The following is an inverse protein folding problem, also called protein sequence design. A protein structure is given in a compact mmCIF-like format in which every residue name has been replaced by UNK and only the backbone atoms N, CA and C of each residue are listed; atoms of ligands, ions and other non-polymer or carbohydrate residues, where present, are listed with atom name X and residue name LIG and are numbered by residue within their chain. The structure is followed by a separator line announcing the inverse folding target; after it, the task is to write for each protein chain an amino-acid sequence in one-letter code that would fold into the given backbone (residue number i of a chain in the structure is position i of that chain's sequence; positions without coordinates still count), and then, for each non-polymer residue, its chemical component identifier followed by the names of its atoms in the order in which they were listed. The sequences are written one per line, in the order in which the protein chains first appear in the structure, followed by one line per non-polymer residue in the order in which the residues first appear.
data_IF_199115928014
#
_entry.id   IF_199115928014
#
_cell.length_a   1.000
_cell.length_b   1.000
_cell.length_c   1.000
_cell.angle_alpha   90.00
_cell.angle_beta   90.00
_cell.angle_gamma   90.00
#
_symmetry.space_group_name_H-M   'P 1'
#
loop_
_entity.id
_entity.type
_entity.pdbx_description
1 polymer ?
#
# COMPACT_ATOMS: atom_id res chain seq x y z
N UNK A 1 6.27 -0.19 10.12
CA UNK A 1 7.22 -1.71 9.95
C UNK A 1 6.73 -2.15 8.75
N UNK A 2 7.12 -2.96 7.72
CA UNK A 2 6.94 -3.53 6.36
C UNK A 2 7.15 -4.81 7.12
N UNK A 3 6.06 -5.32 6.72
CA UNK A 3 5.94 -7.05 6.66
C UNK A 3 5.93 -7.54 5.53
N UNK A 4 7.20 -8.49 5.72
CA UNK A 4 7.94 -9.07 4.22
C UNK A 4 7.92 -10.57 4.23
N UNK A 5 7.22 -10.97 4.91
CA UNK A 5 7.29 -12.83 5.43
C UNK A 5 6.29 -12.68 3.95
N UNK A 6 6.29 -13.18 2.91
CA UNK A 6 5.46 -13.95 1.77
C UNK A 6 6.15 -15.25 1.19
N UNK A 7 5.64 -15.51 0.16
CA UNK A 7 6.15 -16.55 -1.14
C UNK A 7 6.25 -15.79 -2.59
N UNK A 8 6.44 -16.68 -4.01
CA UNK A 8 6.16 -16.38 -4.69
C UNK A 8 5.11 -16.37 -4.71
N UNK A 9 4.55 -15.49 -6.16
CA UNK A 9 3.14 -15.17 -6.68
C UNK A 9 2.08 -17.09 -6.56
N UNK A 10 0.94 -17.12 -5.95
CA UNK A 10 0.08 -18.10 -6.09
C UNK A 10 0.10 -18.66 -7.53
N UNK A 11 0.16 -20.38 -7.55
CA UNK A 11 0.26 -20.73 -8.93
C UNK A 11 1.73 -21.28 -9.79
N UNK A 12 2.48 -20.34 -9.66
CA UNK A 12 4.00 -20.64 -10.20
C UNK A 12 4.49 -21.91 -10.22
N UNK A 13 4.19 -22.62 -8.90
CA UNK A 13 5.14 -24.02 -8.46
C UNK A 13 4.09 -24.61 -7.72
N UNK A 14 3.42 -26.20 -8.22
CA UNK A 14 3.40 -27.07 -7.00
C UNK A 14 3.59 -27.48 -5.53
N UNK A 15 2.97 -27.40 -4.60
CA UNK A 15 4.03 -27.98 -3.91
C UNK A 15 4.94 -27.00 -3.26
N UNK A 16 5.04 -25.35 -3.77
CA UNK A 16 5.27 -24.66 -3.08
C UNK A 16 4.83 -24.19 -1.58
N UNK A 17 5.81 -24.50 -0.57
CA UNK A 17 5.98 -23.78 0.41
C UNK A 17 5.47 -21.98 0.98
N UNK A 18 4.53 -21.82 2.09
CA UNK A 18 4.67 -20.46 2.27
C UNK A 18 4.88 -20.01 3.47
N UNK A 19 5.34 -19.52 3.66
CA UNK A 19 5.54 -18.33 4.87
C UNK A 19 4.34 -17.78 5.32
N UNK A 20 4.35 -17.92 6.85
CA UNK A 20 3.46 -16.74 7.58
C UNK A 20 4.08 -16.50 8.90
N UNK A 21 3.70 -15.03 9.12
CA UNK A 21 4.53 -14.32 10.09
C UNK A 21 3.15 -13.86 10.86
N UNK A 22 3.49 -13.64 12.05
CA UNK A 22 2.25 -12.84 12.90
C UNK A 22 3.10 -11.76 13.88
N UNK A 23 1.98 -10.36 13.79
CA UNK A 23 2.60 -9.39 14.52
C UNK A 23 1.04 -9.18 15.29
N UNK A 24 1.42 -8.62 16.45
CA UNK A 24 0.59 -7.96 17.85
C UNK A 24 0.26 -6.80 17.48
N UNK A 25 -0.85 -6.22 16.76
CA UNK A 25 -1.39 -4.65 17.14
C UNK A 25 -1.51 -4.05 17.95
N UNK A 26 -1.47 -2.98 18.71
CA UNK A 26 -1.56 -2.50 19.89
C UNK A 26 -2.42 -1.53 19.18
N UNK A 27 -3.53 -0.62 20.53
CA UNK A 27 -4.13 0.48 20.23
C UNK A 27 -3.42 1.67 19.82
N UNK A 28 -4.55 1.89 18.03
CA UNK A 28 -3.67 2.99 18.05
C UNK A 28 -2.43 3.02 16.63
N UNK A 29 -2.41 1.08 16.34
CA UNK A 29 -1.67 1.01 15.50
C UNK A 29 -2.49 0.99 14.03
N UNK A 30 -2.03 1.18 12.88
CA UNK A 30 -2.67 1.42 11.66
C UNK A 30 -1.71 -0.42 10.88
N UNK A 31 -2.60 -0.94 10.57
CA UNK A 31 -2.12 -2.08 8.82
C UNK A 31 -2.71 -1.21 8.01
N UNK A 32 -1.83 -1.24 6.45
CA UNK A 32 -1.90 -0.87 5.60
C UNK A 32 -1.80 -2.02 4.06
N UNK A 33 -2.04 -2.24 3.44
CA UNK A 33 -1.82 -3.23 3.12
C UNK A 33 -2.55 -2.58 0.97
N UNK A 34 -1.92 -3.06 0.40
CA UNK A 34 -1.82 -2.45 -1.39
C UNK A 34 -1.50 -3.15 -2.20
N UNK A 35 -2.32 -3.17 -3.28
CA UNK A 35 -1.71 -3.62 -4.46
C UNK A 35 -0.40 -3.13 -5.22
N UNK A 36 0.82 -3.07 -5.69
CA UNK A 36 1.85 -2.74 -6.77
C UNK A 36 1.44 -1.63 -7.33
N UNK A 37 0.42 -1.93 -7.50
CA UNK A 37 -0.96 -0.61 -9.09
C UNK A 37 -0.79 0.62 -8.24
N UNK A 38 -0.46 0.67 -6.51
CA UNK A 38 -0.47 1.48 -5.87
C UNK A 38 0.67 2.21 -6.30
N UNK A 39 2.01 1.71 -5.96
CA UNK A 39 3.31 1.99 -5.89
C UNK A 39 3.85 2.13 -7.45
N UNK A 40 3.52 1.28 -8.23
CA UNK A 40 3.94 1.63 -9.79
C UNK A 40 2.86 2.31 -10.51
N UNK A 41 2.23 3.25 -9.60
CA UNK A 41 1.36 4.49 -10.49
C UNK A 41 2.12 5.30 -11.12
N UNK A 42 1.79 5.03 -12.50
CA UNK A 42 3.06 6.23 -13.40
C UNK A 42 1.99 7.41 -13.40
N UNK A 43 3.31 8.43 -13.37
CA UNK A 43 2.46 10.02 -14.18
C UNK A 43 3.11 10.31 -15.39
N UNK A 44 2.98 11.41 -15.93
CA UNK A 44 2.93 11.97 -17.34
C UNK A 44 4.40 11.62 -17.85
N UNK A 45 5.04 11.69 -17.17
CA UNK A 45 7.01 11.59 -16.97
C UNK A 45 7.39 10.23 -17.21
N UNK A 46 6.72 9.32 -16.87
CA UNK A 46 7.29 7.88 -16.77
C UNK A 46 7.98 7.68 -15.43
N UNK A 47 7.50 8.31 -14.13
CA UNK A 47 7.84 8.00 -12.84
C UNK A 47 6.33 7.48 -12.24
N UNK A 48 7.28 6.63 -11.70
CA UNK A 48 6.28 5.47 -10.55
C UNK A 48 6.22 6.72 -9.13
N UNK A 49 5.05 6.51 -8.52
CA UNK A 49 4.67 6.55 -7.25
C UNK A 49 5.12 6.51 -6.38
N UNK A 50 5.85 5.24 -6.26
CA UNK A 50 7.06 4.41 -5.28
C UNK A 50 6.82 4.48 -3.33
N UNK A 51 7.39 3.21 -3.05
CA UNK A 51 7.24 3.27 -1.64
C UNK A 51 7.78 4.72 -0.54
N UNK A 52 8.36 5.32 -1.20
CA UNK A 52 9.16 6.37 -0.53
C UNK A 52 7.79 8.05 -0.32
N UNK A 53 7.39 7.68 -1.26
CA UNK A 53 6.25 8.89 -1.21
C UNK A 53 5.43 8.45 -0.44
N UNK A 54 4.79 6.94 -0.54
CA UNK A 54 3.61 6.46 0.34
C UNK A 54 4.08 6.21 1.98
N UNK A 55 4.98 5.57 2.39
CA UNK A 55 6.00 5.88 3.24
C UNK A 55 5.82 6.90 4.29
N UNK A 56 6.34 8.29 3.70
CA UNK A 56 6.41 9.68 3.89
C UNK A 56 5.15 9.93 4.14
N UNK A 57 4.13 9.84 3.69
CA UNK A 57 2.52 9.84 3.58
C UNK A 57 1.85 9.58 5.06
N UNK A 58 2.38 7.88 4.96
CA UNK A 58 1.69 7.48 5.83
C UNK A 58 1.76 8.01 7.65
N UNK A 59 3.03 7.97 7.37
CA UNK A 59 3.91 8.59 8.37
C UNK A 59 3.31 9.83 9.04
N UNK A 60 3.22 11.14 8.08
CA UNK A 60 2.30 12.16 8.42
C UNK A 60 1.00 12.17 8.99
N UNK A 61 0.08 10.68 8.29
CA UNK A 61 -1.28 10.61 8.60
C UNK A 61 -1.67 9.34 10.02
N UNK A 62 -0.59 9.53 10.10
CA UNK A 62 -0.46 7.84 11.26
C UNK A 62 -1.74 8.03 12.46
N UNK A 63 -2.43 9.43 12.47
CA UNK A 63 -3.02 9.63 14.08
C UNK A 63 -4.30 9.91 13.43
N UNK A 64 -4.69 9.87 11.96
CA UNK A 64 -6.16 9.70 11.84
C UNK A 64 -6.66 8.80 11.60
N UNK A 65 -8.52 8.59 11.56
CA UNK A 65 -9.02 7.46 11.03
C UNK A 65 -8.70 6.98 9.69
N UNK A 66 -9.04 6.08 10.00
CA UNK A 66 -8.64 4.53 9.01
C UNK A 66 -9.42 5.50 7.38
N UNK A 67 -10.58 5.90 7.20
CA UNK A 67 -10.84 6.39 6.24
C UNK A 67 -10.22 7.99 5.73
N UNK A 68 -9.80 8.43 6.52
CA UNK A 68 -8.79 9.59 6.24
C UNK A 68 -7.49 9.13 6.01
N UNK A 69 -6.83 8.21 6.00
CA UNK A 69 -6.11 7.49 5.96
C UNK A 69 -6.05 7.05 4.48
N UNK A 70 -6.69 6.36 4.55
CA UNK A 70 -7.22 5.95 3.06
C UNK A 70 -7.53 6.69 2.22
N UNK A 71 -8.35 7.69 2.14
CA UNK A 71 -8.53 9.40 1.64
C UNK A 71 -7.36 9.79 1.01
N UNK A 72 -6.31 10.35 1.96
CA UNK A 72 -4.82 10.76 2.06
C UNK A 72 -3.79 9.58 0.70
N UNK A 73 -4.14 8.48 0.94
CA UNK A 73 -3.49 7.78 0.41
C UNK A 73 -3.75 7.98 -1.44
N UNK A 74 -4.98 7.65 -1.40
CA UNK A 74 -5.90 7.68 -3.08
C UNK A 74 -5.75 9.39 -3.79
N UNK A 75 -6.05 10.43 -2.72
CA UNK A 75 -6.06 11.38 -3.24
C UNK A 75 -4.44 11.81 -3.23
N UNK A 76 -3.71 11.47 -2.90
CA UNK A 76 -1.84 11.37 -2.96
C UNK A 76 -1.74 10.80 -4.59
N UNK A 77 -2.05 10.11 -4.52
CA UNK A 77 -1.73 9.28 -6.01
C UNK A 77 -2.52 9.76 -6.77
N UNK A 78 -3.47 9.82 -7.11
CA UNK A 78 -4.47 10.77 -7.74
C UNK A 78 -3.99 12.30 -8.26
N UNK A 79 -3.14 12.48 -7.41
CA UNK A 79 -2.53 14.22 -7.58
C UNK A 79 -1.22 13.84 -7.99
N UNK A 80 -0.54 12.83 -8.11
CA UNK A 80 0.96 12.47 -8.22
C UNK A 80 1.05 12.21 -10.10
N UNK A 81 -0.45 11.27 -10.28
CA UNK A 81 -0.44 10.55 -11.76
C UNK A 81 -1.03 12.01 -12.48
N UNK A 82 -1.66 12.54 -12.00
CA UNK A 82 -3.14 13.57 -12.78
C UNK A 82 -3.70 13.28 -13.82
N UNK A 83 -3.39 13.63 -15.05
CA UNK A 83 -4.25 12.99 -16.25
C UNK A 83 -3.77 12.32 -17.13
N UNK A 84 -2.37 11.19 -16.15
CA UNK A 84 -2.24 10.36 -17.06
C UNK A 84 -3.05 9.03 -16.91
N UNK A 85 -2.94 7.92 -17.73
CA UNK A 85 -4.14 6.53 -18.09
C UNK A 85 -3.27 5.88 -17.03
N UNK A 86 -4.70 5.43 -16.25
CA UNK A 86 -3.70 4.16 -15.04
C UNK A 86 -3.63 3.40 -16.12
N UNK A 87 -2.44 2.56 -15.85
CA UNK A 87 -1.93 1.37 -15.85
C UNK A 87 -2.11 0.19 -15.42
N UNK A 88 -2.87 0.10 -14.04
CA UNK A 88 -2.98 -1.11 -13.43
C UNK A 88 -4.12 -1.14 -12.58
N UNK A 89 -4.52 -1.83 -11.97
CA UNK A 89 -5.53 -2.15 -10.77
C UNK A 89 -5.16 -1.70 -9.17
N UNK A 90 -6.07 -0.08 -8.90
CA UNK A 90 -5.02 0.46 -7.57
C UNK A 90 -6.48 -0.53 -6.60
N UNK A 91 -5.76 -1.20 -5.73
CA UNK A 91 -6.47 -1.61 -4.61
C UNK A 91 -5.71 -1.46 -3.19
N UNK A 92 -6.44 -0.53 -2.18
CA UNK A 92 -5.87 -0.37 -0.74
C UNK A 92 -7.10 -0.33 0.44
N UNK A 93 -6.42 -1.24 1.70
CA UNK A 93 -6.91 -1.61 2.57
C UNK A 93 -6.09 -0.66 3.91
N UNK A 94 -7.01 0.06 4.55
CA UNK A 94 -6.50 0.17 5.85
C UNK A 94 -7.45 -0.33 7.29
N UNK A 95 -6.77 -0.20 8.14
CA UNK A 95 -7.18 -1.16 9.23
C UNK A 95 -6.45 -0.17 10.10
N UNK A 96 -7.29 0.26 11.28
CA UNK A 96 -6.72 0.95 12.47
C UNK A 96 -7.65 -0.20 13.91
N UNK A 97 -6.36 -0.09 14.64
CA UNK A 97 -7.05 -1.01 15.90
C UNK A 97 -7.48 0.93 17.10
N UNK A 98 -8.50 0.62 17.95
CA UNK A 98 -8.94 1.52 18.39
C UNK A 98 -9.05 0.85 20.10
#
# INVERSE_FOLDING_TARGET
ERLEVGGLPLGIRPGTPYNSATVTLEPGDVLVIFTDGVVEAENNQEEEYGDTRLLALLAANRRGSAADILKAVMGSVDTFVGDARQHDDLTCLVARVV
#
